data_IF_945543365045
#
_entry.id   IF_945543365045
#
_cell.length_a   1.000
_cell.length_b   1.000
_cell.length_c   1.000
_cell.angle_alpha   90.00
_cell.angle_beta   90.00
_cell.angle_gamma   90.00
#
_symmetry.space_group_name_H-M   'P 1'
#
loop_
_entity.id
_entity.type
_entity.pdbx_description
1 polymer ?
#
# COMPACT_ATOMS: atom_id res chain seq x y z
N UNK A 1 3.77 -25.14 -0.71
CA UNK A 1 4.79 -23.92 -1.64
C UNK A 1 5.98 -23.51 -1.55
N UNK A 2 6.07 -23.10 -2.83
CA UNK A 2 7.53 -22.63 -2.71
C UNK A 2 7.79 -21.05 -2.94
N UNK A 3 8.43 -20.32 -2.42
CA UNK A 3 8.84 -18.89 -2.53
C UNK A 3 10.22 -18.30 -3.36
N UNK A 4 10.48 -17.74 -4.41
CA UNK A 4 11.68 -17.47 -4.40
C UNK A 4 11.26 -16.05 -5.30
N UNK A 5 12.65 -15.34 -4.45
CA UNK A 5 12.48 -13.55 -4.61
C UNK A 5 14.18 -13.23 -4.85
N UNK A 6 14.07 -12.37 -5.80
CA UNK A 6 15.19 -11.65 -6.25
C UNK A 6 15.42 -10.56 -6.29
N UNK A 7 16.53 -9.54 -5.82
CA UNK A 7 16.15 -8.54 -6.04
C UNK A 7 17.71 -7.85 -6.37
N UNK A 8 17.70 -6.53 -7.11
CA UNK A 8 19.19 -6.01 -7.75
C UNK A 8 18.74 -4.90 -7.74
N UNK A 9 20.02 -3.92 -7.22
CA UNK A 9 20.22 -2.49 -7.12
C UNK A 9 21.54 -1.90 -7.97
N UNK A 10 21.32 -1.22 -8.39
CA UNK A 10 22.52 -0.59 -9.73
C UNK A 10 22.43 1.09 -9.08
N UNK A 11 23.75 2.07 -8.41
CA UNK A 11 23.52 2.85 -9.07
C UNK A 11 24.84 3.91 -8.93
N UNK A 12 24.65 4.71 -10.07
CA UNK A 12 25.86 5.43 -10.79
C UNK A 12 25.94 6.96 -10.47
N UNK A 13 26.91 7.23 -10.20
CA UNK A 13 26.55 8.79 -9.65
C UNK A 13 28.13 9.51 -10.32
N UNK A 14 27.80 10.94 -11.25
CA UNK A 14 28.82 11.08 -12.09
C UNK A 14 28.60 12.54 -11.24
N UNK A 15 30.08 13.72 -11.04
CA UNK A 15 30.19 14.69 -10.77
C UNK A 15 30.38 15.17 -12.07
N UNK A 16 30.08 16.54 -12.52
CA UNK A 16 30.12 17.06 -13.68
C UNK A 16 30.59 18.34 -14.00
N UNK A 17 30.75 18.78 -12.76
CA UNK A 17 32.06 20.02 -12.61
C UNK A 17 31.95 20.28 -11.22
N UNK A 18 32.77 21.20 -10.60
CA UNK A 18 33.32 21.76 -9.33
C UNK A 18 32.24 22.25 -8.31
N UNK A 19 30.94 22.99 -9.22
CA UNK A 19 29.93 23.61 -8.59
C UNK A 19 28.85 22.70 -7.95
N UNK A 20 29.29 21.38 -8.38
CA UNK A 20 28.02 20.74 -7.58
C UNK A 20 26.78 20.06 -8.51
N UNK A 21 27.34 20.24 -9.94
CA UNK A 21 26.56 19.58 -11.02
C UNK A 21 27.04 18.27 -10.88
N UNK A 22 25.50 17.49 -10.90
CA UNK A 22 25.35 15.88 -10.97
C UNK A 22 24.88 15.05 -11.84
N UNK A 23 25.29 13.66 -12.10
CA UNK A 23 23.83 13.15 -12.62
C UNK A 23 23.52 11.83 -11.81
N UNK A 24 22.51 11.11 -11.56
CA UNK A 24 22.92 9.61 -10.82
C UNK A 24 21.57 9.25 -11.90
N UNK A 25 22.62 8.00 -11.91
CA UNK A 25 21.64 6.85 -12.18
C UNK A 25 21.12 6.19 -10.81
N UNK A 26 19.74 5.55 -11.21
CA UNK A 26 19.30 4.12 -10.51
C UNK A 26 18.66 3.16 -10.81
N UNK A 27 19.23 1.70 -10.93
CA UNK A 27 17.76 1.21 -11.63
C UNK A 27 18.04 0.08 -10.37
N UNK A 28 16.64 -0.49 -10.49
CA UNK A 28 16.12 -1.06 -9.30
C UNK A 28 15.26 -2.14 -10.01
N UNK A 29 15.39 -3.85 -9.67
CA UNK A 29 14.68 -4.76 -10.38
C UNK A 29 14.37 -5.69 -9.23
N UNK A 30 13.56 -6.57 -9.16
CA UNK A 30 12.38 -6.90 -8.06
C UNK A 30 11.77 -8.47 -8.64
N UNK A 31 11.82 -9.56 -8.29
CA UNK A 31 11.67 -10.89 -8.53
C UNK A 31 10.43 -11.54 -7.65
N UNK A 32 9.60 -11.98 -7.98
CA UNK A 32 8.98 -12.58 -6.95
C UNK A 32 7.90 -13.59 -7.61
N UNK A 33 8.21 -15.26 -7.48
CA UNK A 33 7.29 -16.34 -7.79
C UNK A 33 6.91 -16.90 -6.68
N UNK A 34 5.49 -17.09 -6.29
CA UNK A 34 5.44 -17.87 -5.07
C UNK A 34 4.36 -18.82 -5.74
N UNK A 35 4.69 -20.10 -5.38
CA UNK A 35 3.60 -21.47 -5.56
C UNK A 35 3.00 -21.26 -4.38
N UNK A 36 1.31 -21.48 -4.16
CA UNK A 36 0.94 -21.20 -2.72
C UNK A 36 -0.68 -22.39 -3.28
N UNK A 37 -0.54 -23.65 -2.17
CA UNK A 37 -1.42 -24.53 -2.42
C UNK A 37 -2.15 -24.49 -0.74
N UNK A 38 -3.52 -24.72 -0.90
CA UNK A 38 -4.23 -24.43 0.05
C UNK A 38 -5.39 -25.46 0.29
N UNK A 39 -5.51 -27.02 1.33
CA UNK A 39 -6.40 -27.10 1.59
C UNK A 39 -7.65 -26.57 2.48
N UNK A 40 -8.74 -26.88 2.17
CA UNK A 40 -9.59 -26.53 3.16
C UNK A 40 -10.75 -26.76 3.23
N UNK A 41 -11.60 -27.51 4.17
CA UNK A 41 -12.84 -27.77 4.68
C UNK A 41 -13.41 -27.06 5.78
N UNK A 42 -14.81 -26.73 5.02
CA UNK A 42 -15.82 -26.35 5.71
C UNK A 42 -17.41 -26.81 5.48
N UNK A 43 -17.99 -26.56 7.06
CA UNK A 43 -19.50 -26.86 6.57
C UNK A 43 -20.33 -25.91 7.20
N UNK A 44 -21.22 -25.40 5.99
CA UNK A 44 -21.89 -23.82 6.59
C UNK A 44 -23.63 -24.42 6.77
N UNK A 45 -23.89 -24.32 7.96
CA UNK A 45 -25.24 -24.59 8.41
C UNK A 45 -26.20 -23.50 8.57
N UNK A 46 -27.61 -23.21 7.56
CA UNK A 46 -28.31 -22.46 7.99
C UNK A 46 -29.97 -22.41 8.69
N UNK A 47 -29.11 -21.95 9.96
CA UNK A 47 -31.20 -22.15 10.85
C UNK A 47 -32.10 -21.08 10.57
N UNK A 48 -32.80 -21.21 9.79
CA UNK A 48 -33.87 -20.64 9.32
C UNK A 48 -35.21 -21.39 9.29
N UNK A 49 -36.05 -21.34 10.50
CA UNK A 49 -37.54 -21.58 10.64
C UNK A 49 -38.60 -22.18 9.73
N UNK A 50 -38.62 -20.82 8.34
CA UNK A 50 -39.18 -20.86 7.61
C UNK A 50 -38.81 -21.60 6.21
N UNK A 51 -37.42 -21.92 6.01
CA UNK A 51 -36.81 -22.18 4.37
C UNK A 51 -35.55 -23.17 5.30
N UNK A 52 -35.71 -24.50 4.99
CA UNK A 52 -34.80 -25.61 4.98
C UNK A 52 -33.93 -25.09 3.95
N UNK A 53 -32.66 -24.49 4.40
CA UNK A 53 -31.56 -24.18 2.83
C UNK A 53 -30.95 -25.69 3.18
N UNK A 54 -30.34 -26.32 2.39
CA UNK A 54 -29.32 -27.35 2.42
C UNK A 54 -28.50 -26.59 3.13
N UNK A 55 -27.57 -27.48 3.89
CA UNK A 55 -25.94 -27.13 4.40
C UNK A 55 -25.25 -27.09 3.48
N UNK A 56 -24.44 -26.00 3.19
CA UNK A 56 -23.27 -25.87 2.26
C UNK A 56 -21.78 -26.58 2.47
N UNK A 57 -21.91 -28.02 2.32
CA UNK A 57 -20.33 -28.82 2.59
C UNK A 57 -19.19 -27.95 1.67
N UNK A 58 -18.23 -27.95 2.16
CA UNK A 58 -17.22 -27.46 0.72
C UNK A 58 -15.74 -28.20 1.31
N UNK A 59 -15.01 -29.15 0.27
CA UNK A 59 -13.56 -29.78 0.88
C UNK A 59 -13.28 -29.37 -0.22
N UNK A 60 -12.02 -28.33 -0.59
CA UNK A 60 -11.55 -27.61 -1.33
C UNK A 60 -9.90 -28.03 -1.56
N UNK A 61 -9.53 -28.02 -2.80
CA UNK A 61 -7.93 -27.98 -2.86
C UNK A 61 -8.06 -26.83 -3.74
N UNK A 62 -7.02 -25.74 -3.53
CA UNK A 62 -7.01 -24.44 -3.89
C UNK A 62 -5.35 -24.20 -4.09
N UNK A 63 -4.81 -24.04 -5.73
CA UNK A 63 -3.69 -23.17 -6.19
C UNK A 63 -3.82 -21.83 -6.54
N UNK A 64 -2.38 -21.21 -6.20
CA UNK A 64 -2.88 -19.74 -6.29
C UNK A 64 -0.81 -19.66 -6.82
N UNK A 65 -0.89 -20.04 -7.91
CA UNK A 65 0.71 -19.24 -8.25
C UNK A 65 0.67 -17.81 -8.60
N UNK A 66 2.06 -17.37 -7.87
CA UNK A 66 1.95 -15.88 -8.72
C UNK A 66 3.44 -15.40 -9.09
N UNK A 67 3.05 -14.78 -9.55
CA UNK A 67 4.38 -13.82 -10.54
C UNK A 67 4.24 -12.92 -10.22
N UNK A 68 5.84 -12.01 -9.73
CA UNK A 68 5.79 -10.19 -9.64
C UNK A 68 6.60 -10.48 -10.17
N UNK A 69 7.39 -9.16 -11.07
CA UNK A 69 8.41 -8.47 -11.50
C UNK A 69 7.71 -6.71 -11.59
N UNK A 70 8.98 -5.82 -11.22
CA UNK A 70 9.20 -4.64 -10.92
C UNK A 70 10.64 -4.49 -11.22
N UNK A 71 10.48 -3.27 -12.00
CA UNK A 71 11.55 -2.50 -12.40
C UNK A 71 11.32 -1.10 -12.28
N UNK A 72 12.56 -0.29 -11.68
CA UNK A 72 12.75 0.99 -11.68
C UNK A 72 13.59 1.74 -12.29
N UNK A 73 13.66 2.69 -13.30
CA UNK A 73 15.19 3.36 -13.52
C UNK A 73 14.77 5.06 -13.48
N UNK A 74 15.79 5.69 -12.65
CA UNK A 74 15.78 6.68 -12.00
C UNK A 74 16.62 7.66 -12.48
N UNK A 75 16.64 8.51 -13.41
CA UNK A 75 17.44 9.70 -13.60
C UNK A 75 17.58 10.64 -12.57
N UNK A 76 18.35 11.52 -12.18
CA UNK A 76 18.21 12.79 -11.36
C UNK A 76 19.61 13.32 -11.75
N UNK A 77 19.09 14.43 -12.16
CA UNK A 77 20.19 16.00 -12.44
C UNK A 77 19.89 16.93 -11.25
N UNK A 78 20.78 17.29 -10.94
CA UNK A 78 21.11 18.58 -10.20
C UNK A 78 22.07 19.89 -10.87
N UNK A 79 21.15 20.91 -10.85
CA UNK A 79 21.84 22.18 -11.81
C UNK A 79 22.28 23.09 -10.62
N UNK A 80 23.60 23.60 -10.35
CA UNK A 80 24.28 24.67 -9.09
C UNK A 80 23.12 26.14 -10.26
N UNK A 81 22.41 26.68 -9.65
CA UNK A 81 21.43 28.13 -10.03
C UNK A 81 22.43 28.95 -9.27
N UNK A 82 22.54 28.78 -8.19
CA UNK A 82 23.12 29.93 -7.29
C UNK A 82 24.00 29.02 -6.15
N UNK A 83 24.87 29.95 -5.11
CA UNK A 83 25.73 29.80 -3.94
C UNK A 83 25.13 28.80 -3.74
N UNK A 84 25.55 27.73 -2.86
CA UNK A 84 24.80 26.62 -2.53
C UNK A 84 23.12 26.44 -2.99
N UNK A 85 22.60 26.64 -3.93
CA UNK A 85 21.34 26.43 -4.44
C UNK A 85 20.99 25.77 -5.75
N UNK A 86 20.28 24.56 -5.62
CA UNK A 86 20.47 23.30 -6.87
C UNK A 86 18.99 23.40 -7.11
N UNK A 87 18.83 23.90 -8.56
CA UNK A 87 17.70 23.20 -9.07
C UNK A 87 17.51 21.62 -9.18
N UNK A 88 16.80 20.47 -9.04
CA UNK A 88 16.90 19.11 -9.41
C UNK A 88 15.98 18.68 -9.92
N UNK A 89 15.85 17.74 -11.01
CA UNK A 89 14.92 17.55 -12.21
C UNK A 89 15.37 15.56 -11.77
N UNK A 90 14.22 15.34 -11.21
CA UNK A 90 14.62 13.98 -11.25
C UNK A 90 12.96 13.13 -12.47
N UNK A 91 13.52 12.25 -13.24
CA UNK A 91 12.70 11.31 -13.82
C UNK A 91 12.89 9.80 -13.40
N UNK A 92 11.59 9.40 -12.81
CA UNK A 92 11.78 7.81 -12.49
C UNK A 92 10.37 7.18 -13.19
N UNK A 93 10.96 5.97 -14.17
CA UNK A 93 9.95 5.35 -14.83
C UNK A 93 10.02 4.17 -13.61
N UNK A 94 8.66 3.26 -13.90
CA UNK A 94 8.31 2.30 -13.25
C UNK A 94 7.70 1.21 -13.91
N UNK A 95 7.58 0.14 -13.96
CA UNK A 95 6.67 -0.70 -14.31
C UNK A 95 6.88 -2.10 -13.63
N UNK A 96 5.71 -2.46 -13.03
CA UNK A 96 5.08 -3.10 -12.09
C UNK A 96 4.29 -4.26 -13.24
N UNK A 97 4.72 -5.94 -13.39
CA UNK A 97 3.61 -6.76 -13.62
C UNK A 97 3.36 -7.78 -12.10
N UNK A 98 2.45 -7.75 -12.21
CA UNK A 98 1.54 -8.93 -10.98
C UNK A 98 0.73 -10.26 -12.16
N UNK A 99 0.93 -11.36 -12.09
CA UNK A 99 0.08 -12.30 -12.62
C UNK A 99 -0.06 -13.06 -10.95
N UNK A 100 -1.61 -13.37 -11.27
CA UNK A 100 -2.57 -14.36 -10.09
C UNK A 100 -3.61 -15.40 -10.93
N UNK A 101 -3.24 -16.56 -10.79
CA UNK A 101 -3.61 -17.48 -11.46
C UNK A 101 -4.05 -18.34 -9.98
N UNK A 102 -4.91 -18.13 -9.61
CA UNK A 102 -6.11 -18.96 -8.47
C UNK A 102 -7.26 -20.33 -9.40
N UNK A 103 -6.67 -21.09 -9.08
CA UNK A 103 -7.63 -22.20 -9.40
C UNK A 103 -7.95 -23.04 -8.28
N UNK A 104 -8.68 -23.24 -7.85
CA UNK A 104 -10.42 -23.87 -7.31
C UNK A 104 -10.70 -25.68 -7.51
N UNK A 105 -10.64 -26.37 -6.49
CA UNK A 105 -10.89 -27.83 -6.97
C UNK A 105 -11.73 -28.31 -5.79
N UNK A 106 -12.86 -28.62 -6.48
CA UNK A 106 -13.41 -29.81 -4.98
C UNK A 106 -13.51 -30.79 -4.84
N UNK A 107 -13.26 -31.09 -3.85
CA UNK A 107 -12.70 -32.71 -3.39
C UNK A 107 -13.86 -33.08 -2.85
N UNK A 108 -15.02 -32.85 -3.22
CA UNK A 108 -16.51 -33.99 -3.11
C UNK A 108 -16.75 -34.35 -4.73
N UNK A 109 -16.23 -36.09 -4.67
CA UNK A 109 -16.39 -36.50 -5.67
C UNK A 109 -18.02 -36.04 -6.47
N UNK A 110 -18.04 -36.26 -7.76
CA UNK A 110 -18.99 -36.09 -8.68
C UNK A 110 -19.22 -37.44 -9.47
N UNK A 111 -20.80 -37.84 -8.98
CA UNK A 111 -21.55 -39.11 -9.32
C UNK A 111 -21.55 -38.62 -10.68
N UNK A 112 -21.74 -38.10 -11.55
CA UNK A 112 -22.16 -37.77 -12.84
C UNK A 112 -20.97 -37.93 -14.07
N UNK A 113 -19.35 -37.32 -13.35
CA UNK A 113 -18.06 -37.89 -13.79
C UNK A 113 -18.02 -39.57 -13.44
N UNK A 114 -18.84 -40.09 -12.70
CA UNK A 114 -18.04 -41.48 -12.48
C UNK A 114 -17.40 -41.53 -11.44
N UNK A 115 -16.53 -40.79 -10.86
CA UNK A 115 -16.45 -40.40 -9.05
C UNK A 115 -16.67 -41.00 -8.47
N UNK A 116 -15.53 -42.33 -7.85
CA UNK A 116 -16.08 -43.12 -6.50
C UNK A 116 -15.51 -42.84 -5.49
N UNK A 117 -14.20 -41.91 -5.70
CA UNK A 117 -13.02 -41.49 -4.61
C UNK A 117 -14.04 -40.54 -2.94
N UNK A 118 -12.89 -41.17 -2.17
CA UNK A 118 -13.32 -39.97 -0.87
C UNK A 118 -12.36 -39.59 -0.21
N UNK A 119 -12.20 -38.58 0.17
CA UNK A 119 -11.15 -37.52 0.14
C UNK A 119 -11.61 -37.09 1.99
N UNK A 120 -10.31 -37.33 2.84
CA UNK A 120 -10.08 -36.56 3.99
C UNK A 120 -9.52 -35.63 4.05
N UNK A 121 -9.47 -34.45 4.92
CA UNK A 121 -8.18 -33.85 5.47
C UNK A 121 -6.80 -34.05 5.81
N UNK A 122 -6.40 -34.09 4.99
CA UNK A 122 -4.31 -34.88 5.07
C UNK A 122 -4.50 -36.18 4.31
N UNK A 123 -5.37 -36.50 3.57
CA UNK A 123 -5.30 -37.47 2.12
C UNK A 123 -4.61 -36.32 0.45
N UNK A 124 -3.64 -37.36 -0.04
CA UNK A 124 -2.74 -36.67 -1.02
C UNK A 124 -4.38 -36.44 -1.94
N UNK A 125 -4.00 -35.96 -3.15
CA UNK A 125 -5.01 -35.32 -4.10
C UNK A 125 -5.44 -36.56 -4.56
N UNK A 126 -6.69 -36.60 -4.78
CA UNK A 126 -7.41 -37.80 -5.29
C UNK A 126 -7.15 -37.99 -6.64
N UNK A 127 -7.04 -38.84 -7.69
CA UNK A 127 -6.92 -39.19 -9.40
C UNK A 127 -7.89 -38.51 -9.98
N UNK A 128 -7.98 -37.64 -10.44
CA UNK A 128 -8.96 -37.05 -11.47
C UNK A 128 -9.40 -35.99 -10.76
N UNK A 129 -9.20 -35.15 -9.78
CA UNK A 129 -9.90 -34.12 -9.04
C UNK A 129 -9.55 -32.82 -9.89
N UNK A 130 -9.11 -32.82 -11.29
CA UNK A 130 -8.92 -31.92 -11.99
C UNK A 130 -10.10 -31.29 -12.89
N UNK A 131 -10.60 -32.57 -12.98
CA UNK A 131 -12.06 -32.62 -13.76
C UNK A 131 -13.33 -31.58 -12.95
N UNK A 132 -12.97 -31.39 -11.84
CA UNK A 132 -13.89 -30.55 -10.52
C UNK A 132 -13.42 -29.27 -10.02
N UNK A 133 -12.85 -28.89 -11.10
CA UNK A 133 -12.54 -27.43 -11.58
C UNK A 133 -13.75 -26.71 -11.29
N UNK A 134 -13.97 -25.60 -9.92
CA UNK A 134 -15.13 -24.66 -9.76
C UNK A 134 -14.40 -23.52 -10.48
N UNK A 135 -15.29 -23.49 -11.46
CA UNK A 135 -14.99 -22.06 -12.25
C UNK A 135 -15.39 -20.58 -11.81
N UNK A 136 -16.21 -20.60 -10.20
CA UNK A 136 -16.86 -19.61 -9.75
C UNK A 136 -15.81 -19.18 -8.49
N UNK A 137 -15.33 -20.00 -8.35
CA UNK A 137 -13.91 -19.78 -7.38
C UNK A 137 -12.75 -19.57 -7.40
N UNK A 138 -12.83 -20.13 -9.00
CA UNK A 138 -11.12 -19.99 -9.71
C UNK A 138 -11.07 -18.76 -10.41
N UNK A 139 -9.97 -17.87 -10.19
CA UNK A 139 -9.97 -16.47 -11.14
C UNK A 139 -8.95 -16.41 -11.60
N UNK A 140 -8.47 -15.74 -12.80
CA UNK A 140 -7.10 -15.37 -13.51
C UNK A 140 -7.01 -13.35 -12.87
N UNK A 141 -5.94 -12.66 -12.56
CA UNK A 141 -5.46 -11.68 -12.93
C UNK A 141 -4.26 -11.48 -13.16
N UNK A 142 -4.03 -10.70 -14.64
CA UNK A 142 -2.61 -10.13 -14.95
C UNK A 142 -2.75 -8.50 -14.61
N UNK A 143 -2.23 -8.08 -14.03
CA UNK A 143 -2.04 -6.53 -14.04
C UNK A 143 -0.57 -5.75 -14.75
N UNK A 144 -0.57 -5.05 -14.69
CA UNK A 144 0.55 -4.10 -15.81
C UNK A 144 0.63 -3.16 -15.23
N UNK A 145 1.56 -2.36 -14.78
CA UNK A 145 1.18 -1.11 -14.65
C UNK A 145 2.45 -0.43 -15.18
N UNK A 146 2.57 1.19 -15.47
CA UNK A 146 3.23 2.17 -15.75
C UNK A 146 3.68 3.26 -15.41
N UNK A 147 4.47 3.63 -14.34
CA UNK A 147 4.37 4.90 -13.77
C UNK A 147 5.38 5.81 -14.20
N UNK A 148 4.99 6.93 -14.53
CA UNK A 148 6.34 8.12 -14.93
C UNK A 148 6.01 8.89 -13.60
N UNK A 149 7.46 9.17 -13.09
CA UNK A 149 7.40 10.71 -11.61
C UNK A 149 8.25 11.84 -12.17
N UNK A 150 7.48 12.73 -12.50
CA UNK A 150 8.58 14.23 -13.52
C UNK A 150 8.46 14.67 -12.26
N UNK A 151 9.53 14.86 -11.62
CA UNK A 151 9.90 15.79 -10.14
C UNK A 151 11.05 17.21 -10.34
N UNK A 152 10.24 18.33 -10.22
CA UNK A 152 11.34 19.01 -10.03
C UNK A 152 11.45 19.71 -8.86
N UNK A 153 12.49 20.22 -8.58
CA UNK A 153 12.74 20.74 -6.73
C UNK A 153 13.59 21.34 -6.85
N UNK A 154 13.93 22.46 -5.79
CA UNK A 154 14.60 23.19 -5.35
C UNK A 154 15.27 22.95 -4.31
N UNK A 155 16.82 22.96 -4.05
CA UNK A 155 17.20 22.54 -2.91
C UNK A 155 18.09 23.82 -2.33
N UNK A 156 17.68 24.93 -1.26
CA UNK A 156 18.64 25.60 -1.02
C UNK A 156 19.37 25.08 0.40
N UNK A 157 20.59 25.63 0.46
CA UNK A 157 21.29 25.15 1.73
C UNK A 157 22.31 26.29 1.84
N UNK A 158 21.61 26.69 3.62
CA UNK A 158 22.15 28.32 3.74
C UNK A 158 23.08 27.46 4.93
N UNK A 159 23.56 28.06 5.98
CA UNK A 159 24.71 28.20 7.14
C UNK A 159 23.36 27.63 8.24
N UNK A 160 22.27 28.25 8.31
CA UNK A 160 21.21 28.33 9.18
C UNK A 160 19.98 27.38 8.99
N UNK A 161 19.88 27.19 7.33
CA UNK A 161 18.59 26.61 7.13
C UNK A 161 18.59 25.62 5.87
N UNK A 162 18.09 24.68 5.64
CA UNK A 162 17.60 23.94 4.64
C UNK A 162 16.83 24.53 4.06
N UNK A 163 16.20 23.95 3.01
CA UNK A 163 14.67 24.02 2.22
C UNK A 163 15.14 22.93 0.82
N UNK A 164 14.46 22.24 0.69
CA UNK A 164 14.13 21.57 -0.15
C UNK A 164 12.32 21.54 -0.72
N UNK A 165 12.17 22.43 -1.76
CA UNK A 165 10.62 22.21 -2.11
C UNK A 165 10.82 21.23 -3.41
N UNK A 166 9.98 20.82 -3.73
CA UNK A 166 9.75 19.82 -4.74
C UNK A 166 7.85 19.59 -5.50
N UNK A 167 7.87 19.01 -6.56
CA UNK A 167 6.43 18.91 -6.96
C UNK A 167 7.01 17.77 -7.92
N UNK A 168 6.13 16.59 -7.54
CA UNK A 168 5.65 15.78 -8.50
C UNK A 168 4.77 15.72 -9.33
N UNK A 169 4.46 15.32 -10.85
CA UNK A 169 3.91 14.94 -11.96
C UNK A 169 3.63 13.14 -11.91
N UNK A 170 2.70 13.04 -11.90
CA UNK A 170 2.69 11.13 -11.89
C UNK A 170 1.82 10.84 -12.62
N UNK A 171 1.95 10.53 -14.21
CA UNK A 171 1.36 9.89 -14.86
C UNK A 171 1.49 8.30 -15.18
N UNK A 172 0.27 7.83 -14.66
CA UNK A 172 0.35 6.34 -14.66
C UNK A 172 -0.85 5.65 -15.54
N UNK A 173 -0.18 4.42 -16.68
CA UNK A 173 -1.14 3.75 -16.97
C UNK A 173 -1.15 2.36 -16.32
N UNK A 174 -2.58 1.86 -16.25
CA UNK A 174 -2.50 0.78 -15.39
C UNK A 174 -3.67 0.03 -17.05
N UNK A 175 -3.01 -1.47 -16.60
CA UNK A 175 -4.30 -2.98 -17.48
C UNK A 175 -4.08 -3.68 -16.71
N UNK A 176 -5.50 -4.20 -16.17
CA UNK A 176 -6.00 -5.06 -15.58
C UNK A 176 -6.79 -6.51 -16.54
N UNK A 177 -5.99 -7.41 -17.08
CA UNK A 177 -6.74 -8.48 -17.69
C UNK A 177 -7.31 -9.71 -16.18
N UNK A 178 -8.54 -9.70 -16.35
CA UNK A 178 -9.01 -10.34 -15.23
C UNK A 178 -10.32 -11.47 -16.04
N UNK A 179 -10.37 -12.91 -15.60
CA UNK A 179 -11.45 -13.63 -16.05
C UNK A 179 -11.31 -14.46 -14.45
N UNK A 180 -13.47 -14.76 -14.48
CA UNK A 180 -13.40 -15.37 -13.72
C UNK A 180 -15.28 -16.15 -14.20
N UNK A 181 -15.05 -17.08 -14.04
CA UNK A 181 -16.49 -17.83 -14.61
C UNK A 181 -16.73 -17.50 -15.79
N UNK A 182 -17.85 -16.88 -16.26
CA UNK A 182 -18.11 -16.24 -17.58
C UNK A 182 -17.59 -14.73 -17.57
N UNK A 183 -16.92 -13.90 -16.51
CA UNK A 183 -16.65 -12.88 -16.44
C UNK A 183 -14.98 -12.99 -17.57
N UNK A 184 -14.59 -12.23 -18.56
CA UNK A 184 -13.16 -11.75 -19.53
C UNK A 184 -13.52 -10.29 -20.05
N UNK A 185 -12.61 -9.90 -18.87
CA UNK A 185 -13.05 -8.36 -19.17
C UNK A 185 -11.12 -7.76 -18.98
N UNK A 186 -10.81 -6.43 -19.81
CA UNK A 186 -10.11 -5.83 -19.79
C UNK A 186 -9.88 -4.33 -19.40
N UNK A 187 -9.56 -4.18 -17.95
CA UNK A 187 -10.09 -2.79 -17.29
C UNK A 187 -8.61 -1.67 -18.06
N UNK A 188 -8.73 -1.13 -18.39
CA UNK A 188 -7.40 0.07 -18.50
C UNK A 188 -7.95 1.27 -17.64
N UNK A 189 -6.69 1.72 -16.88
CA UNK A 189 -7.16 3.33 -16.39
C UNK A 189 -5.57 4.26 -16.41
N UNK A 190 -6.27 5.33 -16.94
CA UNK A 190 -5.21 6.58 -17.28
C UNK A 190 -5.10 6.86 -15.95
N UNK A 191 -4.49 7.67 -15.18
CA UNK A 191 -4.46 8.51 -13.99
C UNK A 191 -3.24 9.61 -14.20
N UNK A 192 -2.95 10.99 -13.84
CA UNK A 192 -2.35 11.56 -13.66
C UNK A 192 -2.22 12.43 -12.36
N UNK A 193 -1.43 12.07 -11.40
CA UNK A 193 -1.66 12.33 -9.90
C UNK A 193 -0.54 13.59 -9.74
N UNK A 194 -0.68 14.20 -8.94
CA UNK A 194 0.20 15.51 -8.55
C UNK A 194 0.42 15.28 -6.81
N UNK A 195 2.20 15.14 -6.72
CA UNK A 195 2.65 15.08 -5.16
C UNK A 195 3.69 16.22 -4.96
N UNK A 196 3.21 17.13 -4.73
CA UNK A 196 4.00 18.32 -3.61
C UNK A 196 4.88 17.73 -2.45
N UNK A 197 6.31 18.39 -1.99
CA UNK A 197 6.89 17.83 -0.76
C UNK A 197 7.81 18.99 -0.81
N UNK A 198 7.53 19.02 0.70
CA UNK A 198 8.83 20.13 1.32
C UNK A 198 9.45 19.69 2.32
N UNK A 199 10.44 19.91 2.59
CA UNK A 199 11.43 18.88 3.85
C UNK A 199 12.29 20.89 4.51
N UNK A 200 11.81 21.32 5.27
CA UNK A 200 12.62 22.52 5.81
C UNK A 200 12.99 22.18 6.77
N UNK A 201 14.64 22.61 7.20
CA UNK A 201 15.14 22.49 8.18
C UNK A 201 15.39 23.61 8.81
N UNK A 202 15.72 24.64 9.80
CA UNK A 202 16.43 25.49 10.75
C UNK A 202 17.12 25.34 11.81
N UNK A 203 18.26 25.78 11.75
CA UNK A 203 19.36 25.32 12.94
C UNK A 203 18.84 26.71 13.50
N UNK A 204 19.09 26.71 14.83
CA UNK A 204 19.15 28.01 15.98
C UNK A 204 20.29 28.08 15.96
N UNK A 205 21.03 26.99 16.61
CA UNK A 205 22.12 26.87 17.50
C UNK A 205 22.69 25.53 16.76
N UNK A 206 24.06 24.84 17.30
CA UNK A 206 24.58 23.73 17.05
C UNK A 206 23.76 22.52 17.84
N UNK A 207 23.35 22.58 18.61
CA UNK A 207 21.75 22.30 19.51
C UNK A 207 20.35 22.37 19.93
N UNK A 208 20.19 23.29 18.95
CA UNK A 208 18.91 23.37 18.70
C UNK A 208 18.52 23.71 17.22
N UNK A 209 17.51 22.60 17.07
CA UNK A 209 16.80 22.66 15.29
C UNK A 209 15.46 22.80 15.21
N UNK A 210 14.65 23.38 14.40
CA UNK A 210 13.35 23.01 13.87
C UNK A 210 13.77 22.55 12.75
N UNK A 211 12.80 21.42 12.37
CA UNK A 211 12.18 20.44 11.50
C UNK A 211 10.81 20.21 11.10
N UNK A 212 10.65 20.78 9.69
CA UNK A 212 9.03 20.65 9.20
C UNK A 212 9.05 19.58 7.24
N UNK A 213 8.62 19.24 7.95
CA UNK A 213 8.63 18.08 6.54
C UNK A 213 6.55 17.99 6.08
N UNK A 214 6.20 17.97 4.71
CA UNK A 214 5.40 17.96 4.81
C UNK A 214 5.41 16.88 3.25
N UNK A 215 4.49 15.79 2.88
CA UNK A 215 4.20 15.27 1.86
C UNK A 215 3.03 14.61 1.45
N UNK A 216 2.53 15.22 -0.24
CA UNK A 216 1.42 14.46 -0.48
C UNK A 216 1.75 13.72 -1.43
N UNK A 217 0.19 12.56 -1.01
CA UNK A 217 0.40 11.37 -1.98
C UNK A 217 -0.48 11.09 -2.92
N UNK A 218 -0.78 11.05 -3.55
CA UNK A 218 -1.74 10.42 -4.27
C UNK A 218 -1.63 8.41 -4.05
N UNK A 219 -2.97 7.71 -3.95
CA UNK A 219 -3.16 6.29 -4.33
C UNK A 219 -4.07 6.28 -4.77
N UNK A 220 -3.82 5.03 -5.89
CA UNK A 220 -4.73 4.58 -6.72
C UNK A 220 -5.11 3.14 -6.07
N UNK A 221 -7.39 3.24 -6.10
CA UNK A 221 -8.11 2.20 -5.70
C UNK A 221 -7.00 0.66 -6.62
N UNK A 222 -7.12 -0.55 -5.74
CA UNK A 222 -7.04 -1.72 -6.41
C UNK A 222 -7.48 -2.15 -7.40
N UNK A 223 -7.11 -2.67 -8.71
CA UNK A 223 -7.78 -2.64 -9.73
C UNK A 223 -9.06 -3.81 -9.41
N UNK A 224 -8.81 -4.69 -8.93
CA UNK A 224 -10.28 -5.46 -8.63
C UNK A 224 -11.05 -5.03 -8.17
N UNK A 225 -10.87 -4.12 -7.31
CA UNK A 225 -12.01 -2.72 -6.41
C UNK A 225 -12.90 -2.18 -7.76
N UNK A 226 -12.14 -1.92 -9.08
CA UNK A 226 -13.08 -1.34 -9.68
C UNK A 226 -13.28 -2.30 -10.76
N UNK A 227 -13.17 -3.38 -10.69
CA UNK A 227 -14.04 -4.18 -11.17
C UNK A 227 -15.60 -4.23 -10.88
N UNK A 228 -16.49 -4.35 -11.87
CA UNK A 228 -18.09 -4.88 -11.48
C UNK A 228 -18.14 -5.63 -11.64
N UNK A 229 -17.67 -6.49 -10.56
CA UNK A 229 -18.25 -8.20 -10.36
C UNK A 229 -17.99 -8.58 -8.83
N UNK A 230 -18.88 -9.15 -9.10
CA UNK A 230 -19.61 -10.04 -7.29
C UNK A 230 -18.29 -11.31 -7.28
N UNK A 231 -18.07 -10.96 -6.20
CA UNK A 231 -17.18 -12.14 -5.66
C UNK A 231 -18.29 -12.55 -4.70
N UNK A 232 -18.56 -14.10 -4.70
CA UNK A 232 -19.51 -14.83 -3.88
C UNK A 232 -18.76 -15.88 -3.23
N UNK A 233 -17.73 -16.07 -3.69
CA UNK A 233 -16.98 -17.39 -3.49
C UNK A 233 -17.17 -17.77 -1.80
N UNK A 234 -17.27 -17.14 -0.82
CA UNK A 234 -18.05 -16.63 0.19
C UNK A 234 -19.48 -16.36 0.58
N UNK A 235 -20.62 -16.98 0.11
CA UNK A 235 -21.66 -16.47 0.49
C UNK A 235 -21.90 -15.70 1.70
N UNK A 236 -21.27 -15.75 2.85
CA UNK A 236 -21.00 -15.52 4.29
C UNK A 236 -20.93 -13.65 3.95
N UNK A 237 -19.65 -13.68 3.08
CA UNK A 237 -18.70 -12.14 3.13
C UNK A 237 -18.88 -12.32 1.42
N UNK A 238 -20.05 -11.42 0.79
CA UNK A 238 -19.81 -11.22 -0.29
C UNK A 238 -19.39 -10.15 -0.69
N UNK A 239 -18.47 -10.37 -1.72
CA UNK A 239 -17.69 -8.75 -2.33
C UNK A 239 -17.85 -8.35 -3.85
N UNK A 240 -18.65 -6.77 -3.51
CA UNK A 240 -18.57 -6.39 -4.84
C UNK A 240 -17.79 -5.45 -5.19
N UNK A 241 -17.24 -5.15 -6.29
CA UNK A 241 -16.30 -4.01 -7.14
C UNK A 241 -17.15 -2.75 -6.89
N UNK A 242 -16.30 -1.71 -7.43
CA UNK A 242 -17.24 -0.23 -7.22
C UNK A 242 -15.86 0.33 -8.57
N UNK A 243 -16.49 0.48 -9.46
CA UNK A 243 -16.29 1.25 -10.74
C UNK A 243 -15.42 2.43 -10.62
N UNK A 244 -16.91 3.41 -9.57
CA UNK A 244 -16.58 4.71 -9.25
C UNK A 244 -15.78 4.83 -8.17
N UNK A 245 -14.64 4.16 -7.81
CA UNK A 245 -14.02 4.83 -7.19
C UNK A 245 -12.77 5.73 -7.37
N UNK A 246 -12.41 6.33 -6.48
CA UNK A 246 -11.82 7.82 -7.06
C UNK A 246 -10.21 7.70 -6.39
N UNK A 247 -8.92 7.59 -6.89
CA UNK A 247 -7.61 8.12 -6.17
C UNK A 247 -8.00 9.05 -4.68
N UNK A 248 -7.50 8.42 -4.10
CA UNK A 248 -7.24 8.78 -2.21
C UNK A 248 -5.51 9.83 -2.63
N UNK A 249 -5.68 10.66 -1.67
CA UNK A 249 -5.03 11.40 -1.60
C UNK A 249 -4.85 11.82 -0.05
N UNK A 250 -3.69 11.64 0.60
CA UNK A 250 -2.87 11.51 1.43
C UNK A 250 -2.32 12.96 1.64
N UNK A 251 -2.45 13.82 3.03
CA UNK A 251 -1.28 14.79 2.69
C UNK A 251 -0.75 14.58 4.69
N UNK A 252 0.67 14.07 4.94
CA UNK A 252 1.20 13.68 5.57
C UNK A 252 2.57 14.88 5.91
N UNK A 253 2.07 15.50 7.49
CA UNK A 253 2.77 16.95 8.16
C UNK A 253 3.58 16.61 9.05
N UNK A 254 5.14 16.47 9.40
CA UNK A 254 5.71 16.55 10.20
C UNK A 254 6.52 17.55 11.01
N UNK A 255 6.35 18.09 12.10
CA UNK A 255 6.88 18.82 12.82
C UNK A 255 7.88 18.47 13.90
N UNK A 256 9.35 18.70 13.97
CA UNK A 256 10.16 18.36 15.04
C UNK A 256 10.84 19.44 15.16
N UNK A 257 10.81 20.08 16.73
CA UNK A 257 11.55 20.67 17.45
C UNK A 257 12.45 20.08 18.36
N UNK A 258 14.30 20.43 18.94
CA UNK A 258 14.71 20.12 19.81
C UNK A 258 15.87 21.22 20.13
N UNK A 259 16.33 21.31 21.50
CA UNK A 259 16.88 22.02 22.03
C UNK A 259 17.48 21.81 23.63
N UNK A 260 18.57 22.13 23.67
CA UNK A 260 19.41 21.64 24.70
C UNK A 260 20.54 22.93 25.07
N UNK A 261 20.47 23.00 26.45
CA UNK A 261 21.16 23.93 26.97
C UNK A 261 22.58 23.16 27.48
N UNK A 262 23.53 23.10 27.86
CA UNK A 262 24.03 22.62 28.28
C UNK A 262 24.59 23.32 29.93
N UNK A 263 24.46 24.90 29.93
CA UNK A 263 24.97 25.43 30.99
C UNK A 263 23.84 25.23 32.46
N UNK A 264 22.72 25.06 31.75
CA UNK A 264 21.41 24.65 32.44
C UNK A 264 20.84 23.15 32.21
N UNK A 265 22.01 22.45 31.92
CA UNK A 265 21.42 20.92 31.61
C UNK A 265 19.73 20.67 31.16
N UNK A 266 19.56 21.71 30.07
CA UNK A 266 17.79 21.53 30.43
C UNK A 266 17.95 21.38 28.30
N UNK A 267 17.53 20.55 28.33
CA UNK A 267 16.67 19.81 26.92
C UNK A 267 15.17 20.00 26.74
N UNK A 268 14.78 19.96 25.81
CA UNK A 268 13.05 20.09 25.38
C UNK A 268 13.10 19.84 23.54
N UNK A 269 12.19 18.69 23.77
CA UNK A 269 11.71 17.93 22.57
C UNK A 269 10.47 18.61 22.11
N UNK A 270 9.82 18.86 20.90
CA UNK A 270 8.42 18.41 20.65
C UNK A 270 8.14 18.04 19.58
N UNK A 271 6.97 17.11 19.11
CA UNK A 271 7.37 16.26 17.97
C UNK A 271 5.21 16.58 17.75
N UNK A 272 5.38 16.85 16.32
CA UNK A 272 3.95 16.76 15.79
C UNK A 272 4.05 16.23 14.53
N UNK A 273 2.66 15.08 14.71
CA UNK A 273 2.63 14.23 13.19
C UNK A 273 0.83 14.70 13.21
N UNK A 274 0.42 15.01 11.55
CA UNK A 274 -0.86 15.09 11.33
C UNK A 274 -0.78 14.40 10.22
N UNK A 275 -1.91 13.63 9.74
CA UNK A 275 -2.06 12.82 8.41
C UNK A 275 -3.81 12.82 8.33
N UNK A 276 -3.74 13.43 7.11
CA UNK A 276 -5.35 13.39 6.38
C UNK A 276 -5.63 12.41 5.44
N UNK A 277 -6.54 12.21 4.91
CA UNK A 277 -6.66 11.52 3.97
C UNK A 277 -7.73 11.70 3.00
N UNK A 278 -7.68 12.63 2.05
CA UNK A 278 -8.90 12.67 1.15
C UNK A 278 -9.62 11.52 0.09
N UNK A 279 -10.79 11.20 0.28
CA UNK A 279 -11.17 10.49 -0.58
C UNK A 279 -10.65 8.61 -0.19
N UNK A 280 -10.48 8.63 0.89
CA UNK A 280 -10.15 6.94 1.53
C UNK A 280 -11.07 6.10 1.41
N UNK A 281 -10.26 5.29 0.90
CA UNK A 281 -11.00 4.01 0.15
C UNK A 281 -11.19 2.86 1.66
N UNK A 282 -13.22 3.00 1.90
CA UNK A 282 -13.29 2.02 2.98
C UNK A 282 -14.24 1.14 2.38
N UNK A 283 -14.43 0.20 3.22
CA UNK A 283 -15.13 -0.96 2.80
C UNK A 283 -16.62 -0.49 3.82
N UNK A 284 -17.69 -0.55 2.50
CA UNK A 284 -19.37 -0.66 3.03
C UNK A 284 -19.96 -1.51 3.13
N UNK A 285 -20.19 -1.70 4.31
CA UNK A 285 -21.03 -3.04 4.65
C UNK A 285 -22.18 -3.07 5.26
N UNK A 286 -22.70 -4.08 3.71
CA UNK A 286 -24.61 -4.22 3.83
C UNK A 286 -25.08 -5.87 4.61
N UNK A 287 -25.67 -5.84 6.06
CA UNK A 287 -25.75 -6.88 6.30
C UNK A 287 -27.28 -7.34 5.45
N UNK A 288 -27.40 -8.73 5.40
CA UNK A 288 -28.39 -9.44 4.73
C UNK A 288 -29.21 -10.28 6.05
N UNK A 289 -30.14 -10.13 6.23
CA UNK A 289 -30.87 -10.64 7.71
C UNK A 289 -31.44 -11.87 7.42
N UNK A 290 -31.95 -12.42 5.93
CA UNK A 290 -32.63 -13.86 5.56
C UNK A 290 -31.24 -14.64 5.67
N UNK A 291 -29.99 -14.49 5.23
CA UNK A 291 -29.07 -15.34 5.07
C UNK A 291 -27.85 -15.19 6.07
N UNK A 292 -28.42 -13.91 7.13
CA UNK A 292 -26.84 -13.90 8.05
C UNK A 292 -25.49 -13.58 7.31
N UNK A 293 -25.39 -13.05 5.93
CA UNK A 293 -24.46 -12.47 5.09
C UNK A 293 -24.12 -11.59 5.33
N UNK A 294 -23.04 -10.98 4.83
CA UNK A 294 -22.79 -9.30 4.60
C UNK A 294 -22.32 -9.05 3.61
N UNK A 295 -22.69 -8.49 2.52
CA UNK A 295 -22.14 -7.74 0.93
C UNK A 295 -21.31 -6.42 1.55
N UNK A 296 -19.99 -6.68 1.20
CA UNK A 296 -18.77 -5.95 1.47
C UNK A 296 -18.30 -4.92 -0.18
N UNK A 297 -18.83 -3.57 0.25
CA UNK A 297 -18.46 -3.09 -1.17
C UNK A 297 -17.80 -1.81 -0.99
N UNK A 298 -16.13 -1.50 -1.89
CA UNK A 298 -15.32 -0.42 -1.76
C UNK A 298 -16.23 0.98 -1.74
N UNK A 299 -15.92 2.17 -1.36
CA UNK A 299 -16.25 3.30 -1.49
C UNK A 299 -15.57 4.48 -0.69
N UNK A 300 -15.40 5.54 -1.73
CA UNK A 300 -14.89 6.72 -1.15
C UNK A 300 -15.41 7.56 -0.22
N UNK A 301 -14.80 7.58 1.16
CA UNK A 301 -15.36 8.49 2.32
C UNK A 301 -13.93 9.82 2.65
N UNK A 302 -14.54 10.61 3.21
CA UNK A 302 -13.83 12.42 3.48
C UNK A 302 -13.75 12.15 5.29
N UNK A 303 -12.83 12.52 6.07
CA UNK A 303 -12.56 12.55 7.12
C UNK A 303 -11.91 12.14 8.37
N UNK A 304 -11.41 11.08 7.48
CA UNK A 304 -10.11 10.29 7.85
C UNK A 304 -8.93 11.49 8.32
N UNK A 305 -8.87 11.48 9.48
CA UNK A 305 -7.24 12.38 10.16
C UNK A 305 -6.84 11.68 11.25
N UNK A 306 -5.69 11.28 11.23
CA UNK A 306 -4.90 11.31 12.82
C UNK A 306 -3.77 12.44 13.30
N UNK A 307 -3.76 12.80 14.37
CA UNK A 307 -3.16 14.00 14.93
C UNK A 307 -1.98 12.81 16.35
N UNK A 308 -0.54 13.70 16.12
CA UNK A 308 -0.08 12.77 17.22
C UNK A 308 0.58 13.92 17.84
N UNK A 309 0.69 14.23 19.20
CA UNK A 309 1.75 14.98 19.74
C UNK A 309 2.64 14.44 20.69
N UNK A 310 4.09 14.82 20.81
CA UNK A 310 4.64 14.29 21.66
C UNK A 310 5.58 15.47 22.29
N UNK A 311 5.73 15.90 23.64
CA UNK A 311 6.56 16.67 24.06
C UNK A 311 7.63 15.92 25.17
N UNK A 312 8.94 16.45 25.49
CA UNK A 312 9.97 15.82 25.79
C UNK A 312 10.48 17.29 27.12
N UNK A 313 10.91 17.09 28.40
CA UNK A 313 11.10 18.01 29.26
C UNK A 313 12.45 17.60 30.01
N UNK A 314 13.56 18.13 30.09
CA UNK A 314 14.11 17.62 31.14
C UNK A 314 15.52 18.92 31.65
N UNK A 315 15.50 18.93 32.60
CA UNK A 315 16.31 19.94 33.72
C UNK A 315 16.99 19.88 34.89
N UNK A 316 17.64 20.24 35.01
CA UNK A 316 18.88 20.44 36.16
C UNK A 316 17.71 21.18 37.39
N UNK A 317 17.23 20.71 38.16
CA UNK A 317 17.17 21.53 39.73
C UNK A 317 18.45 22.47 40.01
N UNK A 318 18.55 23.27 41.12
CA UNK A 318 19.42 23.90 41.51
C UNK A 318 20.53 22.94 42.37
N UNK A 319 22.27 23.27 42.24
CA UNK A 319 22.96 22.66 41.84
C UNK A 319 23.07 20.94 41.58
N UNK A 320 22.48 21.10 40.76
CA UNK A 320 22.26 19.97 39.48
C UNK A 320 22.20 18.44 40.07
N UNK A 321 21.90 18.72 41.29
CA UNK A 321 21.94 17.23 42.60
C UNK A 321 20.33 16.50 42.05
N UNK A 322 19.38 17.34 41.28
CA UNK A 322 17.88 17.09 40.93
C UNK A 322 17.97 17.16 39.46
N UNK A 323 17.44 16.49 39.09
CA UNK A 323 16.81 16.21 37.83
C UNK A 323 15.36 15.66 37.42
N UNK A 324 14.91 16.83 36.61
CA UNK A 324 13.17 16.49 36.36
C UNK A 324 13.28 16.28 34.80
N UNK A 325 12.66 14.84 34.46
CA UNK A 325 12.42 14.33 33.55
C UNK A 325 10.81 14.64 33.38
N UNK A 326 10.14 14.97 32.15
CA UNK A 326 8.58 14.60 31.44
C UNK A 326 8.82 14.54 30.95
N UNK A 327 7.96 13.43 29.72
CA UNK A 327 7.37 12.88 28.56
C UNK A 327 5.88 13.24 28.58
N UNK A 328 5.18 14.28 27.65
CA UNK A 328 4.12 13.96 27.20
C UNK A 328 3.57 13.36 26.20
N UNK A 329 2.42 12.74 25.41
CA UNK A 329 2.28 11.87 24.37
C UNK A 329 0.57 12.17 24.20
N UNK A 330 0.20 12.64 23.02
CA UNK A 330 -1.50 12.63 23.04
C UNK A 330 -1.46 12.23 21.62
N UNK A 331 -2.45 11.56 21.25
CA UNK A 331 -2.76 10.72 19.90
C UNK A 331 -4.29 11.27 20.10
N UNK A 332 -4.97 11.63 18.27
CA UNK A 332 -6.18 11.78 17.86
C UNK A 332 -6.47 11.33 17.13
N UNK A 333 -7.37 10.70 16.67
CA UNK A 333 -7.73 9.44 15.61
C UNK A 333 -9.29 9.64 15.59
N UNK A 334 -9.68 10.45 13.91
CA UNK A 334 -10.67 10.83 13.24
C UNK A 334 -11.54 9.39 12.69
N UNK A 335 -11.89 8.64 12.57
CA UNK A 335 -12.08 7.39 11.33
C UNK A 335 -13.84 7.12 11.20
N UNK A 336 -13.71 7.57 10.39
CA UNK A 336 -15.34 7.66 9.69
C UNK A 336 -15.33 6.39 8.47
N UNK A 337 -16.01 5.70 9.02
CA UNK A 337 -17.08 4.28 8.58
C UNK A 337 -17.89 3.94 7.95
#
# INVERSE_FOLDING_TARGET
>A
GQNLSANASLQVNRRLNNQGRNITFRGTFSYGDNDSEQFSESLTRYFDDNAKKEDDERKQYTTSPTKNYDYTAELTYSEPIARATFLQFRYKFQYKYSESDRSTYSLIPDADKGQDWFWNFGDGLPVGYEENKDRDLSKYAQYKYYNHDINAGLNIIREKYRLNFGVSLQPQNTRLDYKKAEVDTVVKRNVFNFAPNVDFRYRFSKVSQLRFTYRGRASQPSMENLLDVTDDSNPLNIRKGNPGLKPSFSHSMRLFYNTYNADKQRGMMAHANLNMTQNSITNATTYNQSTGGVTVKPENINGNWNAMGMFGFNTALRDKRFTINSFSRANYTNAVS
#
